data_IF_375983321055
#
_entry.id   IF_375983321055
#
_cell.length_a   1.000
_cell.length_b   1.000
_cell.length_c   1.000
_cell.angle_alpha   90.00
_cell.angle_beta   90.00
_cell.angle_gamma   90.00
#
_symmetry.space_group_name_H-M   'P 1'
#
loop_
_entity.id
_entity.type
_entity.pdbx_description
1 polymer ?
#
# COMPACT_ATOMS: atom_id res chain seq x y z
N UNK A 1 9.33 2.33 -8.42
CA UNK A 1 9.03 1.29 -7.55
C UNK A 1 9.83 0.99 -6.26
N UNK A 2 10.98 0.77 -6.27
CA UNK A 2 11.66 0.32 -5.06
C UNK A 2 11.41 1.16 -4.15
N UNK A 3 12.32 2.69 -4.29
CA UNK A 3 12.72 4.16 -3.82
C UNK A 3 10.80 4.67 -3.57
N UNK A 4 10.16 4.08 -4.06
CA UNK A 4 8.56 4.53 -4.13
C UNK A 4 8.21 4.23 -3.12
N UNK A 5 8.02 2.47 -2.48
CA UNK A 5 8.05 1.55 -1.76
C UNK A 5 8.55 1.90 -0.13
N UNK A 6 9.74 2.16 -0.58
CA UNK A 6 9.93 2.44 0.89
C UNK A 6 10.04 3.92 1.31
N UNK A 7 9.50 4.59 0.84
CA UNK A 7 9.45 5.92 0.63
C UNK A 7 7.56 6.19 1.39
N UNK A 8 6.91 5.02 0.46
CA UNK A 8 5.54 5.11 1.31
C UNK A 8 5.73 3.90 2.76
N UNK A 9 6.14 2.72 2.31
CA UNK A 9 6.38 2.37 3.59
C UNK A 9 6.44 3.39 4.74
N UNK A 10 7.40 4.03 5.16
CA UNK A 10 8.29 4.89 5.83
C UNK A 10 7.27 6.21 6.34
N UNK A 11 6.51 6.60 5.28
CA UNK A 11 5.28 7.54 5.74
C UNK A 11 4.41 6.92 6.68
N UNK A 12 4.13 5.29 6.91
CA UNK A 12 2.80 5.28 8.36
C UNK A 12 4.07 4.89 9.06
N UNK A 13 4.84 5.48 9.54
CA UNK A 13 5.41 4.67 10.59
C UNK A 13 4.51 5.45 12.22
N UNK A 14 3.51 6.52 12.45
CA UNK A 14 2.66 6.52 13.41
C UNK A 14 1.79 5.82 13.26
N UNK A 15 1.18 4.90 11.99
CA UNK A 15 0.13 3.79 12.06
C UNK A 15 0.23 2.65 12.30
N UNK A 16 1.89 2.43 12.34
CA UNK A 16 2.51 0.87 12.91
C UNK A 16 3.68 1.00 13.67
N UNK A 17 3.26 2.11 14.82
CA UNK A 17 4.37 1.98 16.09
C UNK A 17 5.78 1.91 15.30
N UNK A 18 6.29 2.31 14.77
CA UNK A 18 7.29 2.50 14.13
C UNK A 18 8.05 1.07 13.94
N UNK A 19 6.90 0.05 14.14
CA UNK A 19 7.21 -1.27 13.40
C UNK A 19 7.70 -1.64 12.01
N UNK A 20 9.30 -1.50 11.60
CA UNK A 20 9.90 -1.51 10.37
C UNK A 20 9.85 -2.62 9.16
N UNK A 21 9.11 -4.03 10.25
CA UNK A 21 8.91 -5.02 9.40
C UNK A 21 7.58 -4.60 8.86
N UNK A 22 6.83 -3.96 9.51
CA UNK A 22 5.25 -4.16 8.79
C UNK A 22 5.39 -3.10 7.74
N UNK A 23 6.01 -1.96 8.04
CA UNK A 23 6.29 -0.81 6.76
C UNK A 23 6.34 -1.30 6.32
N UNK A 24 8.10 -1.73 6.12
CA UNK A 24 8.69 -2.33 5.07
C UNK A 24 8.35 -3.21 3.99
N UNK A 25 8.11 -4.56 4.42
CA UNK A 25 7.93 -5.47 3.75
C UNK A 25 6.29 -6.15 3.73
N UNK A 26 5.32 -5.18 4.66
CA UNK A 26 4.13 -5.65 4.36
C UNK A 26 3.49 -4.16 3.66
N UNK A 27 3.48 -3.12 4.31
CA UNK A 27 3.28 -1.74 3.27
C UNK A 27 3.84 -1.55 2.03
N UNK A 28 5.25 -1.57 2.61
CA UNK A 28 6.15 -0.93 1.50
C UNK A 28 6.16 -2.10 0.09
N UNK A 29 5.81 -3.19 0.22
CA UNK A 29 5.50 -3.99 -0.94
C UNK A 29 4.28 -4.60 -1.52
N UNK A 30 3.20 -3.92 -0.62
CA UNK A 30 1.93 -3.36 -1.54
C UNK A 30 1.61 -2.43 -2.22
N UNK A 31 3.18 -1.42 -1.98
CA UNK A 31 2.96 -0.28 -3.07
C UNK A 31 3.58 -0.81 -4.33
N UNK A 32 3.75 -2.14 -4.79
CA UNK A 32 4.55 -2.60 -6.59
C UNK A 32 3.39 -2.93 -6.63
N UNK A 33 2.44 -3.74 -6.86
CA UNK A 33 1.25 -3.84 -7.76
C UNK A 33 0.63 -2.34 -8.12
N UNK A 34 0.21 -1.48 -7.63
CA UNK A 34 0.03 -0.15 -7.36
C UNK A 34 0.71 0.70 -8.50
N UNK A 35 2.19 0.81 -8.21
CA UNK A 35 3.31 1.27 -9.55
C UNK A 35 3.02 0.91 -10.77
N UNK A 36 2.84 -0.39 -10.66
CA UNK A 36 3.03 -1.40 -11.54
C UNK A 36 1.68 -1.13 -12.73
N UNK A 37 0.43 -0.86 -11.85
CA UNK A 37 -0.71 -0.95 -12.41
C UNK A 37 -1.12 0.64 -13.29
N UNK A 38 -0.51 1.26 -12.54
CA UNK A 38 -0.36 3.10 -13.03
C UNK A 38 1.00 3.18 -14.22
N UNK A 39 1.78 2.11 -13.86
CA UNK A 39 2.75 2.39 -15.81
C UNK A 39 2.13 1.36 -16.53
N UNK A 40 1.83 0.20 -16.38
CA UNK A 40 0.89 -0.14 -17.32
C UNK A 40 -0.05 0.65 -17.93
N UNK A 41 -0.77 0.95 -17.38
CA UNK A 41 -1.92 2.02 -18.20
C UNK A 41 -1.78 3.67 -18.30
N UNK A 42 -0.71 4.07 -18.03
CA UNK A 42 0.06 5.62 -17.78
C UNK A 42 -1.42 6.06 -17.62
N UNK A 43 -1.54 5.67 -16.82
CA UNK A 43 -2.66 6.22 -15.85
C UNK A 43 -2.42 6.33 -14.13
N UNK A 44 -2.19 7.72 -13.38
CA UNK A 44 -2.02 7.48 -12.02
C UNK A 44 -2.90 6.96 -11.31
N UNK A 45 -4.55 7.18 -11.88
CA UNK A 45 -5.91 7.47 -11.29
C UNK A 45 -5.91 5.69 -11.00
N UNK A 46 -5.59 4.74 -11.90
CA UNK A 46 -5.49 3.50 -11.99
C UNK A 46 -4.62 2.92 -10.58
N UNK A 47 -3.47 3.51 -10.60
CA UNK A 47 -2.81 3.28 -9.22
C UNK A 47 -3.36 3.32 -7.84
N UNK A 48 -4.19 4.48 -7.63
CA UNK A 48 -4.76 5.28 -6.93
C UNK A 48 -6.41 4.61 -6.20
N UNK A 49 -6.67 4.22 -7.37
CA UNK A 49 -8.36 3.40 -7.31
C UNK A 49 -7.91 1.51 -6.84
N UNK A 50 -6.89 1.66 -7.45
CA UNK A 50 -6.39 0.43 -6.95
C UNK A 50 -5.88 0.01 -5.24
N UNK A 51 -5.17 1.02 -5.23
CA UNK A 51 -5.02 1.86 -3.86
C UNK A 51 -5.72 1.28 -2.88
N UNK A 52 -6.92 2.12 -3.04
CA UNK A 52 -8.50 2.85 -2.42
C UNK A 52 -9.00 1.31 -2.15
N UNK A 53 -9.41 0.58 -3.45
CA UNK A 53 -10.23 -0.86 -3.11
C UNK A 53 -9.19 -1.20 -2.71
N UNK A 54 -8.08 -1.73 -2.18
CA UNK A 54 -7.19 -2.57 -1.40
C UNK A 54 -7.79 -2.20 -0.05
N UNK A 55 -7.72 -1.06 0.31
CA UNK A 55 -7.61 -0.83 1.68
C UNK A 55 -8.90 -0.92 2.08
N UNK A 56 -9.78 -0.44 1.32
CA UNK A 56 -11.42 -1.10 2.08
C UNK A 56 -11.68 -2.08 2.15
N UNK A 57 -10.75 -3.55 0.82
CA UNK A 57 -11.26 -4.81 1.15
C UNK A 57 -10.50 -5.57 2.53
N UNK A 58 -8.96 -4.52 2.69
CA UNK A 58 -8.77 -5.34 4.16
C UNK A 58 -9.43 -4.47 4.80
N UNK A 59 -9.86 -3.47 5.24
CA UNK A 59 -10.57 -3.00 6.36
C UNK A 59 -11.95 -3.75 6.54
N UNK A 60 -13.07 -3.98 5.63
CA UNK A 60 -13.97 -5.16 5.61
C UNK A 60 -13.27 -6.23 5.98
N UNK A 61 -12.46 -7.00 5.64
CA UNK A 61 -11.82 -8.10 6.03
C UNK A 61 -12.02 -8.11 7.53
N UNK A 62 -11.33 -7.14 8.05
CA UNK A 62 -10.69 -6.58 9.70
C UNK A 62 -11.68 -6.86 10.26
N UNK A 63 -12.65 -6.00 9.71
CA UNK A 63 -13.85 -5.49 10.43
C UNK A 63 -14.93 -6.80 10.53
N UNK A 64 -14.87 -7.64 9.70
CA UNK A 64 -15.61 -8.80 9.56
C UNK A 64 -15.34 -10.27 10.72
N UNK A 65 -13.35 -10.22 11.01
CA UNK A 65 -12.67 -10.79 11.82
C UNK A 65 -12.70 -10.83 13.44
N UNK A 66 -13.63 -9.58 13.81
CA UNK A 66 -13.80 -9.39 15.09
C UNK A 66 -15.40 -9.81 15.40
#
# INVERSE_FOLDING_TARGET
MVMSSLAFGTMHYNAYDWNLYQMLITVGLTRIPFDWAWYKTNSLWTGVAGHIIFDLLAFLVGAMAG
#
